data_IF_424568714319
#
_entry.id   IF_424568714319
#
_cell.length_a   1.000
_cell.length_b   1.000
_cell.length_c   1.000
_cell.angle_alpha   90.00
_cell.angle_beta   90.00
_cell.angle_gamma   90.00
#
_symmetry.space_group_name_H-M   'P 1'
#
loop_
_entity.id
_entity.type
_entity.pdbx_description
1 polymer ?
#
# COMPACT_ATOMS: atom_id res chain seq x y z
N UNK A 1 42.41 -13.38 5.86
CA UNK A 1 41.11 -12.33 6.13
C UNK A 1 40.50 -12.97 7.11
N UNK A 2 40.68 -12.68 8.22
CA UNK A 2 39.51 -12.70 9.34
C UNK A 2 37.48 -12.68 9.09
N UNK A 3 37.29 -13.47 8.81
CA UNK A 3 35.78 -13.38 9.28
C UNK A 3 35.19 -13.27 10.15
N UNK A 4 34.95 -11.95 10.35
CA UNK A 4 34.53 -11.86 11.56
C UNK A 4 32.97 -12.08 11.20
N UNK A 5 32.11 -13.00 12.76
CA UNK A 5 31.08 -12.76 12.62
C UNK A 5 30.01 -12.38 12.68
N UNK A 6 29.09 -11.16 12.08
CA UNK A 6 27.93 -10.66 12.02
C UNK A 6 27.11 -11.28 12.84
N UNK A 7 27.37 -11.70 13.99
CA UNK A 7 27.00 -12.03 15.16
C UNK A 7 26.78 -11.71 16.48
N UNK A 8 26.00 -10.49 16.52
CA UNK A 8 25.78 -9.47 17.71
C UNK A 8 25.04 -8.40 17.77
N UNK A 9 23.72 -8.21 17.16
CA UNK A 9 22.87 -6.97 17.06
C UNK A 9 21.70 -6.80 17.78
N UNK A 10 20.72 -8.54 17.67
CA UNK A 10 19.51 -7.92 17.28
C UNK A 10 19.06 -9.24 18.87
N UNK A 11 19.55 -8.71 19.81
CA UNK A 11 19.05 -9.70 21.01
C UNK A 11 18.18 -8.74 22.13
N UNK A 12 17.87 -7.88 22.16
CA UNK A 12 17.45 -6.56 23.07
C UNK A 12 16.24 -6.12 22.43
N UNK A 13 15.83 -5.55 20.88
CA UNK A 13 14.79 -4.59 20.69
C UNK A 13 13.55 -6.00 20.12
N UNK A 14 12.16 -5.90 20.42
CA UNK A 14 11.60 -6.75 19.88
C UNK A 14 11.63 -6.20 18.40
N UNK A 15 12.38 -7.72 17.32
CA UNK A 15 13.15 -7.56 16.31
C UNK A 15 12.04 -7.33 15.17
N UNK A 16 10.89 -7.52 15.29
CA UNK A 16 10.23 -7.26 14.42
C UNK A 16 8.51 -6.22 14.48
N UNK A 17 7.69 -5.85 13.36
CA UNK A 17 6.38 -4.81 13.19
C UNK A 17 5.55 -5.59 14.60
N UNK A 18 4.64 -5.02 14.88
CA UNK A 18 3.67 -4.87 16.31
C UNK A 18 2.43 -5.58 15.60
N UNK A 19 1.75 -5.95 15.62
CA UNK A 19 0.52 -6.97 14.96
C UNK A 19 -0.77 -5.72 13.87
N UNK A 20 -0.81 -4.57 14.82
CA UNK A 20 -0.85 -2.93 14.35
C UNK A 20 -0.02 -2.83 12.99
N UNK A 21 1.16 -2.57 13.34
CA UNK A 21 1.83 -2.60 11.87
C UNK A 21 1.97 -3.70 10.49
N UNK A 22 1.40 -5.06 11.39
CA UNK A 22 1.53 -6.08 10.23
C UNK A 22 0.01 -5.63 9.85
N UNK A 23 -1.17 -5.46 10.31
CA UNK A 23 -2.12 -5.13 9.49
C UNK A 23 -1.68 -4.37 8.78
N UNK A 24 -1.04 -3.12 9.07
CA UNK A 24 -1.26 -1.82 8.05
C UNK A 24 -0.33 -2.12 6.58
N UNK A 25 0.52 -3.11 6.84
CA UNK A 25 1.31 -3.48 5.65
C UNK A 25 0.72 -4.30 5.00
N UNK A 26 -0.12 -5.45 5.71
CA UNK A 26 -1.36 -5.77 4.79
C UNK A 26 -2.36 -5.34 4.34
N UNK A 27 -3.04 -3.89 4.45
CA UNK A 27 -3.53 -3.57 3.76
C UNK A 27 -2.70 -2.29 2.65
N UNK A 28 -1.61 -1.98 2.49
CA UNK A 28 -0.64 -1.73 1.34
C UNK A 28 -0.66 -2.86 0.29
N UNK A 29 -1.05 -4.49 0.44
CA UNK A 29 -0.36 -5.01 -0.26
C UNK A 29 -0.91 -5.00 -1.18
N UNK A 30 -2.70 -5.01 -1.41
CA UNK A 30 -3.08 -4.61 -3.22
C UNK A 30 -2.52 -3.68 -3.69
N UNK A 31 -2.46 -2.62 -2.68
CA UNK A 31 -1.65 -1.66 -3.91
C UNK A 31 -0.08 -2.23 -4.62
N UNK A 32 0.80 -2.42 -4.14
CA UNK A 32 1.92 -3.04 -4.33
C UNK A 32 1.97 -4.20 -5.54
N UNK A 33 0.78 -5.14 -4.95
CA UNK A 33 0.60 -5.98 -6.40
C UNK A 33 -0.42 -5.02 -7.72
N UNK A 34 -0.56 -4.12 -7.60
CA UNK A 34 -1.07 -3.61 -9.11
C UNK A 34 0.04 -2.35 -9.60
N UNK A 35 1.02 -2.16 -8.52
CA UNK A 35 2.08 -1.27 -9.23
C UNK A 35 3.38 -2.78 -9.81
N UNK A 36 2.98 -3.92 -9.30
CA UNK A 36 3.33 -5.06 -9.88
C UNK A 36 3.03 -5.12 -11.04
N UNK A 37 2.16 -5.24 -11.51
CA UNK A 37 1.50 -5.40 -12.78
C UNK A 37 1.85 -4.25 -13.91
N UNK A 38 1.46 -3.11 -13.29
CA UNK A 38 2.14 -2.02 -14.49
C UNK A 38 3.15 -2.35 -14.50
N UNK A 39 4.42 -2.61 -13.81
CA UNK A 39 5.51 -2.51 -13.85
C UNK A 39 5.86 -4.02 -15.21
N UNK A 40 5.06 -5.33 -14.61
CA UNK A 40 5.32 -6.29 -15.47
C UNK A 40 4.76 -5.71 -16.95
N UNK A 41 3.81 -4.83 -17.24
CA UNK A 41 3.31 -4.24 -18.58
C UNK A 41 4.28 -3.68 -18.68
N UNK A 42 5.01 -2.91 -18.28
CA UNK A 42 6.39 -1.79 -18.72
C UNK A 42 7.24 -2.64 -19.00
N UNK A 43 7.59 -3.76 -18.62
CA UNK A 43 8.76 -4.57 -18.88
C UNK A 43 8.49 -5.15 -20.43
N UNK A 44 7.10 -5.37 -20.76
CA UNK A 44 6.76 -6.47 -21.77
C UNK A 44 6.79 -4.86 -23.09
N UNK A 45 6.71 -3.61 -23.05
CA UNK A 45 6.79 -2.40 -23.23
C UNK A 45 8.11 -1.96 -24.02
N UNK A 46 8.71 -2.39 -22.75
CA UNK A 46 10.44 -2.23 -23.12
C UNK A 46 11.52 -3.17 -23.93
N UNK A 47 10.76 -4.59 -23.96
CA UNK A 47 11.29 -5.50 -24.38
C UNK A 47 10.98 -5.71 -25.58
N UNK A 48 10.16 -5.66 -25.80
CA UNK A 48 9.53 -6.29 -27.15
C UNK A 48 9.84 -5.69 -28.36
N UNK A 49 10.42 -5.76 -29.18
CA UNK A 49 10.67 -5.38 -30.64
C UNK A 49 10.06 -4.98 -31.50
N UNK A 50 8.51 -5.68 -30.81
CA UNK A 50 7.44 -4.58 -31.98
C UNK A 50 6.34 -4.58 -30.93
N UNK A 51 5.70 -3.66 -29.88
CA UNK A 51 4.62 -3.62 -28.82
C UNK A 51 3.40 -3.92 -29.81
N UNK A 52 2.05 -4.53 -29.44
CA UNK A 52 0.86 -4.54 -29.93
C UNK A 52 0.21 -4.18 -29.26
N UNK A 53 -1.21 -4.12 -29.93
CA UNK A 53 -2.48 -2.93 -29.33
C UNK A 53 -2.82 -3.69 -27.87
N UNK A 54 -2.42 -5.05 -27.70
CA UNK A 54 -3.32 -5.74 -26.55
C UNK A 54 -2.19 -5.23 -25.41
N UNK A 55 -0.60 -5.06 -25.69
CA UNK A 55 0.21 -4.62 -24.61
C UNK A 55 -0.11 -3.42 -24.50
N UNK A 56 -0.15 -2.44 -25.49
CA UNK A 56 -1.15 -0.93 -25.08
C UNK A 56 -2.31 -1.26 -23.91
N UNK A 57 -2.86 -1.45 -24.03
CA UNK A 57 -4.62 -2.27 -23.85
C UNK A 57 -4.19 -2.95 -22.23
N UNK A 58 -2.94 -3.31 -21.99
CA UNK A 58 -2.44 -4.42 -21.10
C UNK A 58 -1.84 -2.99 -19.64
N UNK A 59 -1.05 -2.37 -20.03
CA UNK A 59 -0.43 -1.30 -19.76
C UNK A 59 -2.18 -0.24 -18.85
N UNK A 60 -2.57 0.45 -19.71
CA UNK A 60 -3.45 1.11 -19.63
C UNK A 60 -4.56 0.37 -18.56
N UNK A 61 -4.77 -0.89 -18.74
CA UNK A 61 -5.95 -1.05 -17.15
C UNK A 61 -4.91 -1.90 -16.36
N UNK A 62 -3.90 -1.83 -16.23
CA UNK A 62 -2.78 -2.12 -15.09
C UNK A 62 -2.63 -0.65 -13.90
N UNK A 63 -2.85 0.47 -15.06
CA UNK A 63 -2.69 2.02 -14.74
C UNK A 63 -3.98 2.31 -13.85
N UNK A 64 -5.07 1.75 -14.37
CA UNK A 64 -6.65 2.29 -14.19
C UNK A 64 -6.95 1.21 -12.80
N UNK A 65 -6.34 0.07 -12.65
CA UNK A 65 -6.42 -0.73 -11.45
C UNK A 65 -5.16 0.06 -10.34
N UNK A 66 -4.11 0.37 -10.94
CA UNK A 66 -3.51 0.52 -9.76
C UNK A 66 -3.97 1.81 -9.17
N UNK A 67 -4.80 2.94 -9.74
CA UNK A 67 -5.36 4.21 -9.42
C UNK A 67 -6.75 3.87 -8.26
N UNK A 68 -7.32 2.60 -8.65
CA UNK A 68 -8.38 2.13 -8.13
C UNK A 68 -7.79 1.83 -6.63
N UNK A 69 -6.92 1.04 -6.76
CA UNK A 69 -6.32 0.70 -4.99
C UNK A 69 -5.60 1.44 -4.57
N UNK A 70 -4.98 2.72 -4.85
CA UNK A 70 -4.45 3.74 -4.40
C UNK A 70 -5.58 4.92 -4.24
N UNK A 71 -6.87 4.87 -4.38
CA UNK A 71 -8.10 5.39 -3.78
C UNK A 71 -8.67 4.29 -2.93
N UNK A 72 -8.95 3.20 -2.89
CA UNK A 72 -9.51 2.39 -1.66
C UNK A 72 -7.93 2.97 -0.66
N UNK A 73 -7.10 2.36 -0.86
CA UNK A 73 -5.99 2.31 0.42
C UNK A 73 -5.93 3.68 1.02
N UNK A 74 -5.87 5.25 0.28
CA UNK A 74 -6.33 6.46 0.67
C UNK A 74 -7.56 6.55 1.29
N UNK A 75 -8.68 5.78 1.41
CA UNK A 75 -10.12 6.00 2.12
C UNK A 75 -9.76 5.06 3.11
N UNK A 76 -9.19 4.28 3.25
CA UNK A 76 -9.08 3.35 4.56
C UNK A 76 -8.01 3.83 5.66
N UNK A 77 -6.95 4.36 4.84
CA UNK A 77 -6.35 5.26 5.54
C UNK A 77 -7.53 6.34 6.05
N UNK A 78 -7.82 7.05 5.92
CA UNK A 78 -8.56 8.54 5.71
C UNK A 78 -9.61 7.80 7.16
N UNK A 79 -10.26 7.02 7.32
CA UNK A 79 -10.78 6.03 8.12
C UNK A 79 -10.47 5.77 9.30
N UNK A 80 -9.28 5.30 9.08
CA UNK A 80 -8.04 5.44 10.50
C UNK A 80 -7.88 6.35 11.41
N UNK A 81 -7.69 7.73 10.51
CA UNK A 81 -7.43 9.28 10.88
C UNK A 81 -8.52 9.76 11.06
N UNK A 82 -10.19 9.36 11.11
CA UNK A 82 -11.04 10.35 11.47
C UNK A 82 -11.14 10.33 12.81
N UNK A 83 -11.35 11.46 13.70
CA UNK A 83 -11.83 11.76 15.01
C UNK A 83 -13.04 11.42 15.11
N UNK A 84 -13.76 11.46 16.36
CA UNK A 84 -15.11 11.14 17.14
C UNK A 84 -15.87 12.02 16.22
N UNK A 85 -17.21 11.89 15.84
CA UNK A 85 -17.90 13.01 15.59
C UNK A 85 -17.90 13.83 17.12
N UNK A 86 -17.58 15.14 17.01
CA UNK A 86 -17.75 16.45 17.58
C UNK A 86 -19.71 15.84 17.78
N UNK A 87 -20.06 15.43 19.04
CA UNK A 87 -20.96 15.36 19.63
C UNK A 87 -21.91 17.19 19.66
N UNK A 88 -23.23 16.88 19.01
CA UNK A 88 -23.80 18.46 18.87
C UNK A 88 -24.19 18.15 20.38
N UNK A 89 -23.89 19.46 21.15
CA UNK A 89 -24.31 19.45 22.38
C UNK A 89 -25.40 19.82 22.10
N UNK A 90 -26.32 18.71 22.25
CA UNK A 90 -27.94 19.74 22.71
C UNK A 90 -28.13 19.97 23.83
N UNK A 91 -28.56 22.17 23.34
CA UNK A 91 -28.76 22.83 24.12
C UNK A 91 -30.57 22.44 24.86
N UNK A 92 -30.63 22.06 25.89
CA UNK A 92 -31.71 21.55 26.56
C UNK A 92 -32.23 23.16 26.34
N UNK A 93 -33.34 23.48 25.94
CA UNK A 93 -33.77 24.85 26.19
C UNK A 93 -34.62 24.90 27.69
N UNK A 94 -34.52 25.06 28.58
CA UNK A 94 -34.92 25.41 30.02
C UNK A 94 -36.30 26.06 29.60
N UNK A 95 -37.19 25.28 30.44
CA UNK A 95 -39.03 25.81 30.58
C UNK A 95 -39.22 26.91 31.15
#
# INVERSE_FOLDING_TARGET
MPRQAIASAYADEPTGPTAAELAAIELEWPLIAAELEVTSAEIVLLTSTAPTELDWRRLRRAERQRLRVLAELAAAEAARVRPAPIGRRRHVRAA
#
